data_IF_405324933527
#
_entry.id   IF_405324933527
#
_cell.length_a   1.000
_cell.length_b   1.000
_cell.length_c   1.000
_cell.angle_alpha   90.00
_cell.angle_beta   90.00
_cell.angle_gamma   90.00
#
_symmetry.space_group_name_H-M   'P 1'
#
loop_
_entity.id
_entity.type
_entity.pdbx_description
1 polymer ?
#
# COMPACT_ATOMS: atom_id res chain seq x y z
N UNK A 1 1.99 48.71 18.72
CA UNK A 1 0.86 47.37 19.02
C UNK A 1 0.89 46.85 17.18
N UNK A 2 1.12 47.63 16.35
CA UNK A 2 1.18 46.92 15.00
C UNK A 2 2.64 46.24 14.67
N UNK A 3 3.79 46.88 15.01
CA UNK A 3 4.99 47.19 14.75
C UNK A 3 5.50 45.13 15.39
N UNK A 4 5.03 44.97 16.62
CA UNK A 4 4.90 44.06 17.33
C UNK A 4 4.26 42.98 16.94
N UNK A 5 3.14 42.95 16.32
CA UNK A 5 2.16 41.44 15.53
C UNK A 5 3.04 41.41 14.38
N UNK A 6 3.16 42.20 13.61
CA UNK A 6 3.86 41.82 12.18
C UNK A 6 5.48 41.38 12.62
N UNK A 7 6.02 41.61 13.93
CA UNK A 7 7.20 40.68 14.24
C UNK A 7 6.66 39.33 14.42
N UNK A 8 5.29 39.35 15.77
CA UNK A 8 5.51 37.88 16.21
C UNK A 8 4.58 36.64 15.03
N UNK A 9 4.09 37.73 13.80
CA UNK A 9 3.53 37.31 12.74
C UNK A 9 4.48 36.19 11.09
N UNK A 10 5.92 37.15 11.57
CA UNK A 10 6.94 36.76 10.91
C UNK A 10 7.81 35.36 11.85
N UNK A 11 8.11 35.67 12.85
CA UNK A 11 8.53 35.02 13.57
C UNK A 11 8.03 33.01 13.54
N UNK A 12 6.31 33.27 13.72
CA UNK A 12 5.52 32.43 13.52
C UNK A 12 6.04 31.83 11.74
N UNK A 13 5.73 32.40 10.83
CA UNK A 13 6.26 31.96 9.94
C UNK A 13 7.53 31.48 9.53
N UNK A 14 8.08 31.71 10.16
CA UNK A 14 9.55 31.07 10.18
C UNK A 14 9.96 30.20 10.75
N UNK A 15 9.50 30.01 11.51
CA UNK A 15 9.26 28.51 12.51
C UNK A 15 8.21 27.74 11.66
N UNK A 16 7.48 28.16 11.43
CA UNK A 16 6.47 27.10 10.40
C UNK A 16 6.96 26.50 9.18
N UNK A 17 7.75 27.30 8.57
CA UNK A 17 8.99 27.25 7.22
C UNK A 17 10.09 26.07 7.60
N UNK A 18 10.67 26.66 9.17
CA UNK A 18 11.47 25.68 9.39
C UNK A 18 11.30 24.25 9.92
N UNK A 19 10.00 24.12 10.41
CA UNK A 19 9.23 23.15 10.78
C UNK A 19 9.23 22.24 9.24
N UNK A 20 8.27 22.64 8.21
CA UNK A 20 8.12 21.89 6.98
C UNK A 20 9.09 21.52 6.42
N UNK A 21 10.52 22.29 6.07
CA UNK A 21 11.74 22.05 5.97
C UNK A 21 12.49 20.64 6.67
N UNK A 22 12.83 20.63 8.08
CA UNK A 22 12.94 19.79 8.89
C UNK A 22 12.65 18.76 8.80
N UNK A 23 11.27 18.27 8.23
CA UNK A 23 10.33 17.25 8.02
C UNK A 23 10.61 16.39 6.54
N UNK A 24 11.07 17.40 5.52
CA UNK A 24 11.58 16.90 4.85
C UNK A 24 13.13 16.42 4.44
N UNK A 25 13.49 16.40 5.16
CA UNK A 25 14.95 15.80 5.53
C UNK A 25 15.09 14.15 5.31
N UNK A 26 15.44 13.35 5.17
CA UNK A 26 15.76 11.81 5.14
C UNK A 26 16.96 11.66 6.67
N UNK A 27 15.96 11.35 7.76
CA UNK A 27 16.64 10.81 8.77
C UNK A 27 16.96 9.67 9.08
N UNK A 28 18.50 9.56 9.31
CA UNK A 28 18.99 8.03 9.33
C UNK A 28 17.88 7.03 9.92
N UNK A 29 17.89 6.78 10.70
CA UNK A 29 16.41 5.28 11.21
C UNK A 29 15.28 5.21 9.88
N UNK A 30 14.96 6.46 9.46
CA UNK A 30 14.48 6.15 7.54
C UNK A 30 14.54 4.77 6.65
N UNK A 31 16.36 5.09 6.88
CA UNK A 31 17.10 4.16 5.77
C UNK A 31 16.66 2.58 6.20
N UNK A 32 16.84 2.56 7.72
CA UNK A 32 17.25 0.86 7.99
C UNK A 32 15.46 -0.09 7.96
N UNK A 33 14.63 0.22 7.21
CA UNK A 33 14.30 -0.85 6.53
C UNK A 33 14.58 -1.02 4.52
N UNK A 34 15.13 -0.19 4.63
CA UNK A 34 15.77 -0.11 3.16
C UNK A 34 17.21 -1.20 3.18
N UNK A 35 18.31 -0.83 4.26
CA UNK A 35 19.13 -1.37 4.21
C UNK A 35 18.70 -2.72 4.84
N UNK A 36 17.63 -3.45 5.67
CA UNK A 36 16.81 -4.52 6.07
C UNK A 36 16.62 -4.91 5.16
N UNK A 37 16.00 -4.71 4.03
CA UNK A 37 15.44 -5.28 2.55
C UNK A 37 16.86 -5.89 1.77
N UNK A 38 17.71 -5.01 1.82
CA UNK A 38 19.03 -5.07 0.75
C UNK A 38 19.73 -6.09 1.51
N UNK A 39 20.18 -6.26 3.08
CA UNK A 39 20.48 -7.41 3.94
C UNK A 39 19.90 -8.95 3.72
N UNK A 40 18.15 -8.55 3.51
CA UNK A 40 17.74 -9.85 3.34
C UNK A 40 18.04 -10.62 2.47
N UNK A 41 18.60 -9.57 1.25
CA UNK A 41 18.92 -10.67 -0.59
C UNK A 41 20.26 -11.28 0.05
N UNK A 42 21.24 -10.82 0.63
CA UNK A 42 22.33 -11.61 1.35
C UNK A 42 22.56 -12.83 1.70
N UNK A 43 21.47 -12.82 3.09
CA UNK A 43 20.94 -13.60 4.37
C UNK A 43 20.26 -15.04 3.80
N UNK A 44 19.17 -14.44 3.14
CA UNK A 44 18.30 -15.42 2.36
C UNK A 44 18.17 -15.91 1.27
N UNK A 45 19.09 -16.15 0.28
CA UNK A 45 19.31 -16.21 -1.29
C UNK A 45 17.85 -17.16 -1.49
N UNK A 46 17.83 -18.19 -0.64
CA UNK A 46 17.01 -19.25 -1.41
C UNK A 46 15.40 -19.18 -0.98
N UNK A 47 14.86 -18.15 -0.71
CA UNK A 47 13.67 -17.38 -0.03
C UNK A 47 13.18 -16.32 -0.46
N UNK A 48 13.95 -15.81 -1.73
CA UNK A 48 13.74 -14.31 -2.53
C UNK A 48 12.32 -14.46 -3.27
N UNK A 49 11.40 -15.49 -4.30
CA UNK A 49 10.21 -15.38 -3.86
C UNK A 49 9.44 -14.97 -3.18
N UNK A 50 9.69 -15.46 -1.71
CA UNK A 50 9.04 -14.75 -0.39
C UNK A 50 9.35 -13.62 -0.59
N UNK A 51 10.39 -13.13 -0.58
CA UNK A 51 10.90 -11.86 -0.22
C UNK A 51 9.96 -10.93 -0.93
N UNK A 52 9.67 -11.50 -2.29
CA UNK A 52 9.33 -10.48 -3.38
C UNK A 52 7.78 -10.06 -2.98
N UNK A 53 6.86 -11.49 -2.49
CA UNK A 53 6.17 -11.67 -2.17
C UNK A 53 5.61 -10.47 -1.08
N UNK A 54 6.26 -10.63 -0.08
CA UNK A 54 6.44 -9.81 1.28
C UNK A 54 6.60 -8.27 0.79
N UNK A 55 7.42 -7.64 -0.36
CA UNK A 55 7.68 -6.09 -0.58
C UNK A 55 6.47 -5.90 -1.86
N UNK A 56 5.95 -6.73 -2.57
CA UNK A 56 4.46 -6.41 -2.86
C UNK A 56 3.47 -6.23 -2.12
N UNK A 57 3.52 -6.38 -0.89
CA UNK A 57 2.04 -6.47 -0.22
C UNK A 57 2.69 -5.22 0.78
N UNK A 58 4.10 -4.88 1.22
CA UNK A 58 3.96 -3.37 1.10
C UNK A 58 3.83 -2.74 0.80
N UNK A 59 4.06 -2.78 -0.65
CA UNK A 59 3.86 -1.90 -2.07
C UNK A 59 1.99 -1.63 -1.69
N UNK A 60 1.10 -2.26 -1.26
CA UNK A 60 -0.31 -2.51 -1.27
C UNK A 60 -0.56 -2.08 0.20
N UNK A 61 -0.04 -2.44 1.10
CA UNK A 61 -0.37 -1.50 2.58
C UNK A 61 -0.08 -0.29 2.55
N UNK A 62 0.92 0.31 1.32
CA UNK A 62 1.69 1.25 1.47
C UNK A 62 0.22 2.30 0.71
N UNK A 63 -0.13 1.42 -0.32
CA UNK A 63 -1.36 2.35 -1.10
C UNK A 63 -2.35 2.54 -0.22
N UNK A 64 -3.22 1.40 0.61
CA UNK A 64 -3.83 1.55 1.40
C UNK A 64 -4.04 2.40 2.75
N UNK A 65 -2.56 2.95 3.48
CA UNK A 65 -1.98 3.66 4.31
C UNK A 65 -2.42 5.24 4.14
N UNK A 66 -1.86 5.54 2.65
CA UNK A 66 -2.39 6.88 1.77
C UNK A 66 -3.83 7.46 2.25
N UNK A 67 -4.54 6.35 1.76
CA UNK A 67 -6.10 6.46 1.72
C UNK A 67 -6.90 6.25 3.37
N UNK A 68 -6.25 5.55 3.91
CA UNK A 68 -6.87 4.81 5.23
C UNK A 68 -6.18 6.10 6.53
N UNK A 69 -4.73 6.34 6.60
CA UNK A 69 -3.59 6.62 7.43
C UNK A 69 -3.87 8.34 6.93
N UNK A 70 -4.05 8.70 5.78
CA UNK A 70 -3.46 10.21 5.68
C UNK A 70 -4.56 10.84 5.57
N UNK A 71 -5.99 9.90 4.79
CA UNK A 71 -7.27 10.48 4.37
C UNK A 71 -8.37 10.57 5.24
N UNK A 72 -8.29 9.53 5.89
CA UNK A 72 -9.05 8.78 7.07
C UNK A 72 -10.48 7.58 6.35
N UNK A 73 -10.41 7.55 4.93
CA UNK A 73 -11.18 6.72 3.97
C UNK A 73 -10.43 5.44 4.66
N UNK A 74 -12.06 4.51 5.33
CA UNK A 74 -11.67 3.02 5.63
C UNK A 74 -12.06 2.44 4.04
N UNK A 75 -11.58 1.47 4.08
CA UNK A 75 -12.34 0.95 2.90
C UNK A 75 -11.73 -0.93 3.20
N UNK A 76 -12.80 -2.04 2.52
CA UNK A 76 -12.35 -3.27 2.14
C UNK A 76 -12.78 -3.88 0.96
N UNK A 77 -12.46 -2.74 0.29
CA UNK A 77 -12.59 -3.47 -1.39
C UNK A 77 -11.69 -2.80 -2.12
N UNK A 78 -10.15 -2.83 -0.99
CA UNK A 78 -9.31 -2.24 -1.77
C UNK A 78 -8.11 -3.21 -3.18
N UNK A 79 -8.22 -4.47 -2.49
CA UNK A 79 -8.25 -5.75 -3.53
C UNK A 79 -8.51 -5.40 -5.06
N UNK A 80 -10.00 -4.96 -5.45
CA UNK A 80 -10.63 -4.57 -6.56
C UNK A 80 -9.43 -3.92 -7.35
N UNK A 81 -8.78 -2.90 -6.94
CA UNK A 81 -7.97 -2.25 -7.46
C UNK A 81 -6.54 -2.82 -7.69
N UNK A 82 -5.93 -3.80 -7.00
CA UNK A 82 -5.02 -4.87 -6.94
C UNK A 82 -5.22 -6.02 -8.08
N UNK A 83 -6.27 -6.26 -7.72
CA UNK A 83 -7.00 -7.55 -9.24
C UNK A 83 -7.20 -7.02 -10.41
N UNK A 84 -7.68 -5.35 -10.38
CA UNK A 84 -7.88 -4.80 -12.00
C UNK A 84 -5.83 -5.20 -12.56
N UNK A 85 -5.05 -4.13 -11.91
CA UNK A 85 -3.95 -4.69 -12.04
C UNK A 85 -2.99 -5.64 -12.10
N UNK A 86 -3.41 -6.75 -11.67
CA UNK A 86 -3.60 -8.14 -11.85
C UNK A 86 -3.85 -8.70 -13.16
N UNK A 87 -4.92 -8.70 -13.19
CA UNK A 87 -5.62 -9.18 -14.37
C UNK A 87 -5.27 -8.12 -15.82
N UNK A 88 -4.90 -7.07 -15.53
CA UNK A 88 -4.07 -5.90 -16.68
C UNK A 88 -3.37 -6.49 -17.19
N UNK A 89 -2.47 -7.17 -16.94
CA UNK A 89 -1.11 -7.33 -16.86
C UNK A 89 -1.25 -8.95 -17.44
N UNK A 90 -2.07 -9.64 -16.98
CA UNK A 90 -2.41 -11.28 -17.08
C UNK A 90 -3.20 -11.48 -18.32
N UNK A 91 -3.78 -10.54 -18.89
CA UNK A 91 -4.87 -10.20 -20.20
C UNK A 91 -4.38 -9.49 -21.26
N UNK A 92 -3.44 -8.69 -20.78
CA UNK A 92 -2.15 -8.19 -21.62
C UNK A 92 -1.30 -9.11 -22.45
N UNK A 93 -0.28 -10.30 -21.50
CA UNK A 93 -0.28 -11.06 -22.02
C UNK A 93 -0.55 -12.09 -22.94
N UNK A 94 -1.76 -12.90 -22.27
CA UNK A 94 -2.96 -13.67 -22.83
C UNK A 94 -3.79 -13.10 -23.92
N UNK A 95 -3.87 -12.10 -24.15
CA UNK A 95 -4.37 -11.81 -25.38
C UNK A 95 -4.22 -10.64 -26.38
N UNK A 96 -2.93 -9.90 -26.01
CA UNK A 96 -2.43 -9.47 -26.51
C UNK A 96 -0.98 -9.43 -27.28
N UNK A 97 -0.48 -10.75 -26.40
CA UNK A 97 0.96 -10.96 -26.74
C UNK A 97 2.08 -10.11 -26.02
N UNK A 98 1.27 -9.19 -24.87
CA UNK A 98 2.34 -8.13 -24.32
C UNK A 98 2.70 -8.86 -23.30
N UNK A 99 4.34 -9.57 -23.14
CA UNK A 99 5.35 -9.77 -22.63
C UNK A 99 6.33 -8.75 -21.52
N UNK A 100 6.31 -7.44 -22.04
CA UNK A 100 7.19 -6.67 -21.53
C UNK A 100 6.66 -6.32 -20.44
N UNK A 101 7.64 -6.26 -19.24
CA UNK A 101 6.89 -6.38 -17.66
C UNK A 101 6.53 -5.04 -17.32
N UNK A 102 7.52 -3.57 -17.57
CA UNK A 102 7.67 -2.43 -17.23
C UNK A 102 6.27 -2.01 -17.65
N UNK A 103 6.34 -1.69 -18.49
CA UNK A 103 5.14 -1.28 -19.50
C UNK A 103 3.76 -1.73 -19.10
N UNK A 104 3.96 -2.58 -18.92
CA UNK A 104 2.47 -3.83 -18.23
C UNK A 104 1.86 -3.66 -16.80
N UNK A 105 3.25 -3.05 -15.69
CA UNK A 105 3.19 -2.62 -14.51
C UNK A 105 1.92 -1.14 -14.94
N UNK A 106 2.47 -0.83 -15.11
CA UNK A 106 2.34 0.78 -15.91
C UNK A 106 0.97 0.82 -16.27
N UNK A 107 0.74 0.26 -17.19
CA UNK A 107 -0.99 0.48 -17.59
C UNK A 107 -1.44 -0.69 -16.57
N UNK A 108 -1.17 -1.15 -16.17
CA UNK A 108 -2.10 -2.36 -14.89
C UNK A 108 -2.35 -0.48 -14.08
N UNK A 109 -1.26 0.05 -13.75
CA UNK A 109 -1.23 1.38 -12.68
C UNK A 109 -2.49 2.00 -13.34
N UNK A 110 -1.86 2.46 -14.33
CA UNK A 110 -2.88 3.42 -15.18
C UNK A 110 -4.60 3.45 -14.69
N UNK A 111 -5.00 2.07 -15.22
CA UNK A 111 -6.09 1.03 -15.59
C UNK A 111 -6.71 1.49 -14.30
N UNK A 112 -6.34 0.95 -13.02
CA UNK A 112 -6.56 0.91 -11.88
C UNK A 112 -6.77 2.42 -11.24
N UNK A 113 -5.92 3.58 -11.39
CA UNK A 113 -5.95 4.95 -11.01
C UNK A 113 -7.37 5.17 -11.92
N UNK A 114 -7.11 4.80 -13.07
CA UNK A 114 -8.65 5.50 -14.11
C UNK A 114 -10.09 5.05 -13.41
N UNK A 115 -9.91 3.76 -13.14
CA UNK A 115 -11.15 3.20 -12.47
C UNK A 115 -11.69 3.71 -10.89
N UNK A 116 -10.33 3.96 -10.43
CA UNK A 116 -10.06 4.65 -8.87
C UNK A 116 -10.90 5.77 -9.28
N UNK A 117 -10.39 6.64 -10.10
CA UNK A 117 -11.32 7.94 -10.57
C UNK A 117 -12.88 8.01 -10.45
N UNK A 118 -13.48 7.08 -11.29
CA UNK A 118 -14.78 6.69 -11.70
C UNK A 118 -15.53 6.52 -10.54
N UNK A 119 -14.97 5.59 -9.76
CA UNK A 119 -15.45 4.69 -8.22
C UNK A 119 -14.96 6.12 -7.43
N UNK A 120 -13.96 6.39 -7.24
CA UNK A 120 -14.00 7.08 -6.50
C UNK A 120 -14.96 8.41 -6.38
N UNK A 121 -15.28 8.96 -7.29
CA UNK A 121 -15.81 9.75 -8.06
C UNK A 121 -17.40 9.87 -7.55
N UNK A 122 -18.17 8.45 -7.14
CA UNK A 122 -19.15 8.32 -6.96
C UNK A 122 -19.36 7.75 -5.91
N UNK A 123 -18.30 6.94 -4.90
CA UNK A 123 -18.27 6.27 -3.62
C UNK A 123 -18.20 7.17 -2.45
N UNK A 124 -17.25 8.53 -2.72
CA UNK A 124 -16.84 9.10 -1.79
C UNK A 124 -17.59 9.94 -1.54
N UNK A 125 -18.60 9.85 -2.30
CA UNK A 125 -20.16 10.94 -1.54
C UNK A 125 -20.49 10.22 -0.33
N UNK A 126 -20.62 9.12 -0.25
CA UNK A 126 -21.20 8.30 0.81
C UNK A 126 -20.07 8.11 2.13
N UNK A 127 -20.34 7.99 3.09
CA UNK A 127 -19.79 8.06 4.42
C UNK A 127 -19.71 6.92 5.56
N UNK A 128 -18.69 6.21 6.31
CA UNK A 128 -18.81 5.73 7.01
C UNK A 128 -19.04 3.72 6.65
N UNK A 129 -20.09 3.22 7.33
CA UNK A 129 -20.40 2.05 6.94
C UNK A 129 -21.04 1.91 5.08
N UNK A 130 -21.95 2.69 4.73
CA UNK A 130 -21.98 2.89 3.92
C UNK A 130 -20.95 2.12 2.31
N UNK A 131 -20.15 3.80 3.04
CA UNK A 131 -18.80 3.26 1.72
C UNK A 131 -18.30 2.39 1.79
N UNK A 132 -17.78 1.29 3.26
CA UNK A 132 -17.79 0.31 3.61
C UNK A 132 -18.21 -1.09 2.89
N UNK A 133 -19.62 -0.74 3.35
CA UNK A 133 -20.25 -2.16 1.93
C UNK A 133 -20.09 -1.88 0.96
N UNK A 134 -20.33 -0.33 0.09
CA UNK A 134 -20.10 -0.47 -1.45
C UNK A 134 -18.80 -0.43 -1.60
N UNK A 135 -18.07 -0.49 -0.94
CA UNK A 135 -16.28 -1.01 -1.99
C UNK A 135 -16.08 -2.29 -1.91
N UNK A 136 -16.85 -2.96 -1.12
CA UNK A 136 -17.06 -4.47 -0.56
C UNK A 136 -17.66 -5.25 -1.84
N UNK A 137 -18.96 -4.68 -2.36
CA UNK A 137 -20.09 -4.76 -3.11
C UNK A 137 -19.12 -4.42 -4.98
N UNK A 138 -18.35 -3.69 -4.54
CA UNK A 138 -17.37 -3.42 -5.83
C UNK A 138 -16.64 -4.40 -6.38
N UNK A 139 -16.04 -4.67 -5.38
CA UNK A 139 -14.95 -5.90 -5.66
C UNK A 139 -15.46 -7.14 -5.59
N UNK A 140 -16.48 -7.69 -5.00
CA UNK A 140 -17.56 -8.97 -5.33
C UNK A 140 -17.81 -8.68 -6.85
N UNK A 141 -18.56 -7.55 -7.23
CA UNK A 141 -19.22 -7.01 -8.28
C UNK A 141 -17.96 -7.38 -9.82
N UNK A 142 -16.32 -7.08 -9.16
CA UNK A 142 -15.47 -7.47 -10.18
C UNK A 142 -15.01 -8.49 -10.45
N UNK A 143 -15.56 -9.47 -9.29
CA UNK A 143 -14.79 -11.31 -9.05
C UNK A 143 -15.97 -11.74 -9.63
N UNK A 144 -16.94 -11.29 -9.53
CA UNK A 144 -18.21 -12.18 -10.17
C UNK A 144 -18.35 -11.96 -11.95
N UNK A 145 -17.93 -10.51 -11.88
CA UNK A 145 -18.07 -10.43 -13.84
C UNK A 145 -16.78 -11.07 -14.46
N UNK A 146 -15.66 -11.23 -13.44
CA UNK A 146 -14.96 -12.06 -14.26
C UNK A 146 -15.16 -13.32 -14.36
N UNK A 147 -16.02 -14.20 -13.47
CA UNK A 147 -16.67 -15.32 -13.46
C UNK A 147 -17.37 -15.40 -14.47
N UNK A 148 -18.49 -14.88 -14.28
CA UNK A 148 -19.66 -15.09 -15.49
C UNK A 148 -18.79 -14.87 -17.10
N UNK A 149 -17.60 -14.21 -17.37
CA UNK A 149 -16.69 -14.33 -18.57
C UNK A 149 -15.28 -15.08 -18.87
N UNK A 150 -15.38 -16.54 -17.73
CA UNK A 150 -14.78 -17.39 -17.86
C UNK A 150 -13.49 -17.66 -19.20
N UNK A 151 -14.41 -17.69 -19.93
CA UNK A 151 -13.96 -17.96 -21.66
C UNK A 151 -12.54 -16.79 -21.58
N UNK A 152 -12.89 -15.57 -21.02
CA UNK A 152 -11.94 -14.20 -21.15
C UNK A 152 -10.50 -14.24 -19.97
N UNK A 153 -11.42 -14.41 -18.65
CA UNK A 153 -10.98 -14.60 -17.60
C UNK A 153 -10.06 -15.47 -17.27
N UNK A 154 -10.33 -16.82 -17.65
CA UNK A 154 -10.18 -17.96 -16.81
C UNK A 154 -11.22 -18.52 -15.89
N UNK A 155 -11.47 -17.71 -15.28
CA UNK A 155 -12.84 -17.72 -14.15
C UNK A 155 -12.18 -18.56 -12.85
N UNK A 156 -12.11 -19.10 -12.28
CA UNK A 156 -11.79 -19.78 -10.94
C UNK A 156 -10.40 -20.47 -10.93
N UNK A 157 -10.25 -20.97 -12.14
CA UNK A 157 -8.96 -21.85 -12.68
C UNK A 157 -8.08 -20.72 -12.65
N UNK A 158 -8.23 -19.55 -13.28
CA UNK A 158 -7.23 -18.20 -13.00
C UNK A 158 -6.49 -18.60 -14.91
N UNK A 159 -5.59 -17.81 -15.07
CA UNK A 159 -4.92 -17.60 -15.96
C UNK A 159 -3.43 -18.19 -15.73
N UNK A 160 -2.75 -19.36 -15.85
CA UNK A 160 -1.66 -19.97 -16.00
C UNK A 160 -0.55 -19.67 -16.45
N UNK A 161 0.33 -20.03 -16.41
CA UNK A 161 1.96 -19.94 -17.36
C UNK A 161 2.48 -18.67 -18.44
N UNK A 162 1.87 -17.86 -17.94
CA UNK A 162 2.18 -16.35 -17.77
C UNK A 162 3.93 -16.45 -17.83
N UNK A 163 4.84 -15.86 -19.50
CA UNK A 163 5.74 -16.05 -18.87
C UNK A 163 6.42 -14.14 -19.74
N UNK A 164 7.18 -13.72 -19.26
CA UNK A 164 7.30 -12.57 -19.14
C UNK A 164 8.73 -12.29 -19.65
N UNK A 165 8.90 -11.58 -21.03
CA UNK A 165 10.24 -11.27 -21.50
C UNK A 165 11.22 -10.52 -20.61
N UNK A 166 12.72 -10.90 -20.84
CA UNK A 166 13.62 -10.26 -19.59
C UNK A 166 13.39 -8.91 -19.37
N UNK A 167 13.91 -8.45 -18.75
CA UNK A 167 13.81 -7.20 -17.96
C UNK A 167 15.01 -6.80 -18.57
N UNK A 168 14.87 -5.16 -19.35
CA UNK A 168 15.48 -4.62 -20.90
C UNK A 168 16.06 -4.86 -21.43
N UNK A 169 15.74 -6.78 -21.82
CA UNK A 169 16.05 -7.79 -22.76
C UNK A 169 17.75 -8.32 -22.36
N UNK A 170 17.84 -7.60 -21.10
CA UNK A 170 19.53 -8.52 -20.41
C UNK A 170 18.96 -9.10 -19.13
N UNK A 171 17.92 -9.36 -18.68
CA UNK A 171 17.84 -9.57 -17.11
C UNK A 171 16.59 -10.83 -17.29
N UNK A 172 17.01 -12.32 -17.54
CA UNK A 172 16.12 -13.31 -17.29
C UNK A 172 15.65 -13.69 -15.64
N UNK A 173 14.34 -13.76 -15.83
CA UNK A 173 13.36 -14.11 -14.70
C UNK A 173 14.62 -15.43 -14.36
N UNK A 174 15.22 -15.52 -13.23
CA UNK A 174 15.93 -16.45 -12.21
C UNK A 174 14.70 -17.41 -11.72
N UNK A 175 14.89 -18.51 -11.50
CA UNK A 175 13.87 -19.65 -11.16
C UNK A 175 14.08 -19.49 -8.80
N UNK A 176 15.28 -18.76 -9.03
CA UNK A 176 15.30 -18.37 -7.96
C UNK A 176 14.79 -16.99 -7.19
N UNK A 177 14.41 -16.54 -8.75
CA UNK A 177 13.88 -15.18 -7.92
C UNK A 177 14.62 -13.91 -7.84
N UNK A 178 15.97 -14.07 -7.46
CA UNK A 178 16.66 -13.02 -7.63
C UNK A 178 16.56 -11.40 -8.35
N UNK A 179 16.14 -11.99 -10.14
CA UNK A 179 15.52 -10.97 -10.42
C UNK A 179 14.71 -10.03 -10.15
N UNK A 180 13.54 -10.99 -9.52
CA UNK A 180 12.46 -10.55 -9.49
C UNK A 180 12.32 -9.48 -7.89
N UNK A 181 13.12 -10.21 -7.13
CA UNK A 181 13.54 -9.14 -5.89
C UNK A 181 13.68 -7.79 -6.19
N UNK A 182 14.79 -7.98 -6.98
CA UNK A 182 15.84 -6.70 -7.18
C UNK A 182 14.95 -5.55 -8.02
N UNK A 183 14.08 -5.79 -8.94
CA UNK A 183 12.72 -5.39 -9.74
C UNK A 183 11.51 -5.05 -8.77
N UNK A 184 10.65 -5.96 -7.95
CA UNK A 184 10.20 -4.90 -7.06
C UNK A 184 10.56 -4.40 -6.11
N UNK A 185 11.77 -4.50 -5.74
CA UNK A 185 12.35 -3.43 -4.60
C UNK A 185 12.63 -2.22 -5.52
N UNK A 186 13.13 -2.15 -6.62
CA UNK A 186 13.44 -1.13 -7.25
C UNK A 186 11.94 -0.33 -7.43
N UNK A 187 10.48 -1.00 -7.55
CA UNK A 187 9.78 -0.48 -7.76
C UNK A 187 8.82 0.38 -6.60
N UNK A 188 9.38 -0.13 -5.66
CA UNK A 188 8.81 -0.33 -4.34
C UNK A 188 9.40 1.13 -3.26
N UNK A 189 10.55 1.41 -4.25
CA UNK A 189 11.61 2.27 -3.70
C UNK A 189 10.77 3.63 -4.56
N UNK A 190 10.87 3.47 -5.78
CA UNK A 190 9.85 4.52 -6.76
C UNK A 190 9.03 4.86 -6.03
N UNK A 191 8.06 3.67 -6.06
CA UNK A 191 6.43 4.23 -5.26
C UNK A 191 6.67 4.62 -3.99
N UNK A 192 7.95 4.29 -2.95
CA UNK A 192 7.36 5.07 -1.70
C UNK A 192 8.19 6.25 -1.83
N UNK A 193 9.39 6.83 -2.76
CA UNK A 193 9.54 8.27 -2.60
C UNK A 193 8.33 9.27 -3.49
N UNK A 194 7.41 8.71 -4.54
CA UNK A 194 5.98 9.17 -5.14
C UNK A 194 5.46 9.39 -3.46
N UNK A 195 5.05 8.07 -3.18
CA UNK A 195 3.97 8.72 -1.90
C UNK A 195 4.68 9.41 -0.90
N UNK A 196 5.65 9.29 -0.18
CA UNK A 196 6.77 10.20 0.38
C UNK A 196 6.28 11.88 -0.47
N UNK A 197 6.86 12.17 -1.20
CA UNK A 197 6.86 13.48 -1.72
C UNK A 197 5.52 14.01 -1.88
N UNK A 198 4.22 12.71 -1.66
CA UNK A 198 2.75 13.87 -1.55
C UNK A 198 2.57 13.88 -0.53
N UNK A 199 2.82 12.49 0.60
CA UNK A 199 2.25 13.05 2.36
C UNK A 199 2.77 14.32 2.50
N UNK A 200 4.01 14.44 2.41
CA UNK A 200 4.99 16.07 2.84
C UNK A 200 4.58 17.21 2.12
N UNK A 201 3.63 16.81 1.19
CA UNK A 201 3.04 18.10 0.16
C UNK A 201 2.13 19.04 0.89
N UNK A 202 2.10 20.10 0.55
CA UNK A 202 0.61 20.47 1.04
C UNK A 202 -1.03 20.14 0.69
N UNK A 203 -0.70 19.09 -0.17
CA UNK A 203 -1.48 18.15 -0.80
C UNK A 203 -1.46 16.99 0.65
N UNK A 204 -0.85 16.62 0.85
CA UNK A 204 -0.68 15.70 1.86
C UNK A 204 -0.97 16.09 3.16
N UNK A 205 -1.04 17.45 3.90
CA UNK A 205 -0.95 18.32 4.45
C UNK A 205 -2.94 18.65 4.82
N UNK A 206 -3.01 18.62 3.90
CA UNK A 206 -4.68 19.08 3.74
C UNK A 206 -5.93 17.97 3.81
N UNK A 207 -4.83 16.29 3.57
CA UNK A 207 -5.60 14.96 3.40
C UNK A 207 -5.80 14.81 5.14
N UNK A 208 -4.58 15.29 5.63
CA UNK A 208 -4.51 15.24 7.51
C UNK A 208 -5.50 16.29 7.57
N UNK A 209 -5.50 17.54 7.73
CA UNK A 209 -6.72 18.17 7.70
C UNK A 209 -7.65 17.77 7.66
N UNK A 210 -8.49 16.94 6.68
CA UNK A 210 -10.10 16.27 6.14
C UNK A 210 -9.84 15.46 7.16
N UNK A 211 -9.07 14.28 7.22
CA UNK A 211 -9.15 13.42 8.50
C UNK A 211 -9.32 13.81 9.74
N UNK A 212 -8.65 14.98 9.84
CA UNK A 212 -9.20 15.23 11.66
C UNK A 212 -10.93 16.26 11.69
N UNK A 213 -11.00 17.07 10.79
CA UNK A 213 -11.98 17.30 10.55
C UNK A 213 -12.38 18.62 9.11
N UNK A 214 -13.45 17.42 8.69
CA UNK A 214 -14.26 17.53 7.26
C UNK A 214 -14.47 18.87 7.19
N UNK A 215 -15.63 19.43 8.53
CA UNK A 215 -16.37 20.83 8.36
C UNK A 215 -15.44 21.91 8.37
N UNK A 216 -14.32 21.93 9.57
CA UNK A 216 -12.99 23.08 9.21
C UNK A 216 -12.82 23.36 7.98
N UNK A 217 -12.57 21.49 6.80
CA UNK A 217 -11.87 21.89 5.84
C UNK A 217 -12.81 22.54 4.52
N UNK A 218 -14.06 22.63 4.93
CA UNK A 218 -15.02 23.32 4.49
C UNK A 218 -14.90 24.83 4.33
N UNK A 219 -15.24 24.78 5.69
CA UNK A 219 -15.13 26.32 6.55
C UNK A 219 -13.83 27.20 5.39
N UNK A 220 -12.69 26.46 5.65
CA UNK A 220 -11.58 27.74 5.00
C UNK A 220 -11.41 27.24 3.40
N UNK A 221 -12.58 26.53 2.69
CA UNK A 221 -12.85 26.77 1.28
C UNK A 221 -12.03 26.07 0.64
N UNK A 222 -11.45 24.33 1.51
CA UNK A 222 -10.79 23.84 0.74
C UNK A 222 -11.64 22.86 -0.14
N UNK A 223 -11.68 21.81 -1.42
CA UNK A 223 -12.39 21.72 -2.49
C UNK A 223 -11.92 19.99 -1.72
N UNK A 224 -12.75 19.26 -0.74
CA UNK A 224 -12.84 18.28 -0.15
C UNK A 224 -12.97 17.03 -1.06
N UNK A 225 -13.63 17.05 -1.85
CA UNK A 225 -14.37 15.71 -2.56
C UNK A 225 -13.42 15.50 -3.68
N UNK A 226 -12.71 16.51 -4.43
CA UNK A 226 -11.86 16.77 -5.38
C UNK A 226 -10.64 16.06 -4.44
N UNK A 227 -9.66 16.40 -3.57
CA UNK A 227 -8.39 15.75 -3.09
C UNK A 227 -8.99 14.36 -2.58
N UNK A 228 -10.21 14.13 -1.89
CA UNK A 228 -10.38 12.57 -1.82
C UNK A 228 -10.59 12.00 -2.96
N UNK A 229 -11.17 11.92 -4.23
CA UNK A 229 -11.16 11.17 -5.05
C UNK A 229 -9.87 11.54 -5.75
N UNK A 230 -9.08 12.50 -5.60
CA UNK A 230 -7.49 12.50 -5.78
C UNK A 230 -6.60 11.57 -5.57
N UNK A 231 -6.32 11.55 -4.42
CA UNK A 231 -5.39 10.72 -2.96
C UNK A 231 -6.52 9.23 -3.37
N UNK A 232 -7.48 8.52 -3.78
CA UNK A 232 -8.45 7.52 -3.79
C UNK A 232 -7.87 6.95 -5.33
N UNK A 233 -7.49 7.81 -6.36
CA UNK A 233 -6.90 7.49 -7.91
C UNK A 233 -5.69 6.98 -7.55
N UNK A 234 -4.59 7.89 -6.82
CA UNK A 234 -3.44 7.94 -6.53
C UNK A 234 -3.17 6.63 -5.71
N UNK A 235 -4.02 6.18 -4.71
CA UNK A 235 -3.75 5.04 -4.37
C UNK A 235 -4.01 4.05 -4.89
N UNK A 236 -5.23 3.63 -5.30
CA UNK A 236 -5.71 2.63 -6.47
C UNK A 236 -4.65 2.25 -7.76
N UNK A 237 -3.82 3.23 -8.17
CA UNK A 237 -2.99 3.28 -9.43
C UNK A 237 -1.62 2.26 -8.76
N UNK A 238 -1.25 3.14 -7.38
CA UNK A 238 -0.16 2.06 -6.59
C UNK A 238 -1.01 0.65 -6.29
N UNK A 239 -2.06 0.30 -6.39
CA UNK A 239 -2.58 -0.93 -5.98
C UNK A 239 -2.61 -1.63 -7.03
N UNK A 240 -2.89 -1.00 -8.19
CA UNK A 240 -2.71 -1.68 -9.62
C UNK A 240 -1.24 -2.03 -10.23
N UNK A 241 -0.22 -1.15 -9.57
CA UNK A 241 1.08 -1.43 -9.71
C UNK A 241 1.70 -2.80 -9.35
N UNK A 242 1.10 -2.90 -7.89
CA UNK A 242 1.47 -4.10 -6.66
C UNK A 242 0.99 -5.39 -7.50
N UNK A 243 -0.50 -5.59 -7.39
CA UNK A 243 -1.23 -6.13 -8.15
C UNK A 243 -0.78 -6.86 -9.61
N UNK A 244 0.06 -5.89 -10.49
CA UNK A 244 0.64 -6.19 -11.95
C UNK A 244 1.86 -6.97 -11.55
N UNK A 245 2.69 -6.29 -10.44
CA UNK A 245 3.76 -6.97 -9.97
C UNK A 245 3.65 -8.87 -9.26
N UNK A 246 2.95 -8.38 -8.63
CA UNK A 246 2.25 -10.12 -8.11
C UNK A 246 1.75 -11.29 -9.33
N UNK A 247 1.16 -10.38 -10.21
CA UNK A 247 0.88 -11.72 -11.57
C UNK A 247 2.30 -11.94 -12.14
N UNK A 248 3.84 -11.06 -12.27
CA UNK A 248 4.35 -10.97 -13.05
C UNK A 248 5.71 -12.32 -12.02
N UNK A 249 5.51 -12.16 -10.43
CA UNK A 249 6.41 -12.81 -9.80
C UNK A 249 5.43 -13.88 -9.70
N UNK A 250 4.40 -14.45 -9.30
CA UNK A 250 3.67 -15.64 -9.35
C UNK A 250 3.64 -16.60 -10.64
N UNK A 251 3.65 -15.83 -12.16
CA UNK A 251 3.12 -16.44 -13.54
C UNK A 251 2.26 -16.49 -13.48
N UNK A 252 0.60 -16.39 -12.64
CA UNK A 252 -0.49 -16.35 -12.34
C UNK A 252 -1.18 -15.50 -12.01
N UNK A 253 -2.28 -15.88 -12.54
CA UNK A 253 -3.53 -15.13 -11.93
C UNK A 253 -4.95 -15.77 -11.68
N UNK A 254 -5.31 -15.67 -10.50
CA UNK A 254 -6.87 -16.33 -10.18
C UNK A 254 -7.94 -15.01 -9.72
N UNK A 255 -9.51 -15.07 -10.08
CA UNK A 255 -10.30 -14.14 -9.45
C UNK A 255 -9.88 -13.85 -7.93
N UNK A 256 -9.12 -14.68 -6.99
CA UNK A 256 -9.09 -14.59 -5.92
C UNK A 256 -8.33 -13.41 -5.45
N UNK A 257 -7.31 -12.93 -6.06
CA UNK A 257 -6.93 -11.59 -5.99
C UNK A 257 -8.18 -10.48 -5.82
N UNK A 258 -9.21 -10.66 -6.14
CA UNK A 258 -10.70 -9.95 -5.76
C UNK A 258 -11.15 -9.48 -4.28
N UNK A 259 -11.04 -10.94 -3.71
CA UNK A 259 -11.50 -11.66 -2.26
C UNK A 259 -11.54 -10.63 -1.33
N UNK A 260 -11.99 -10.50 -0.50
CA UNK A 260 -12.52 -9.83 0.37
C UNK A 260 -11.27 -9.93 1.82
N UNK A 261 -10.67 -11.07 1.39
CA UNK A 261 -9.51 -12.26 2.44
C UNK A 261 -8.08 -10.64 1.98
N UNK A 262 -8.17 -10.57 0.91
CA UNK A 262 -6.88 -9.46 0.44
C UNK A 262 -7.03 -8.52 0.89
N UNK A 263 -8.38 -7.64 1.26
CA UNK A 263 -8.62 -6.26 1.59
C UNK A 263 -8.32 -6.36 2.81
N UNK A 264 -8.69 -7.39 3.75
CA UNK A 264 -8.47 -7.68 5.07
C UNK A 264 -7.43 -8.05 5.29
N UNK A 265 -6.38 -8.64 4.89
CA UNK A 265 -5.10 -9.00 5.25
C UNK A 265 -4.37 -7.65 5.28
N UNK A 266 -4.42 -7.08 3.75
CA UNK A 266 -3.68 -5.65 3.66
C UNK A 266 -3.93 -4.80 5.08
N UNK A 267 -5.85 -4.89 5.13
CA UNK A 267 -5.62 -3.74 6.69
C UNK A 267 -5.00 -4.16 7.62
N UNK A 268 -5.01 -5.41 8.15
CA UNK A 268 -4.04 -6.26 9.38
C UNK A 268 -3.05 -5.63 9.09
N UNK A 269 -2.05 -5.68 8.18
CA UNK A 269 -0.87 -5.62 8.28
C UNK A 269 -0.57 -4.18 8.50
N UNK A 270 -1.46 -3.13 7.73
CA UNK A 270 -1.49 -1.95 8.44
C UNK A 270 -1.93 -1.25 9.82
N UNK A 271 -2.90 -1.93 10.27
CA UNK A 271 -3.15 -1.89 12.17
C UNK A 271 -1.90 -2.07 12.69
N UNK A 272 -1.10 -3.28 12.55
CA UNK A 272 0.37 -4.27 13.21
C UNK A 272 0.79 -3.27 13.13
N UNK A 273 1.34 -2.73 11.69
CA UNK A 273 2.75 -1.59 11.66
C UNK A 273 2.02 0.16 12.35
N UNK A 274 1.17 -0.25 12.11
CA UNK A 274 0.57 1.36 13.11
C UNK A 274 0.40 2.74 11.19
N UNK A 275 -1.19 2.65 11.46
CA UNK A 275 -1.65 3.41 10.29
C UNK A 275 -1.34 5.21 10.41
N UNK A 276 -0.91 5.71 9.23
CA UNK A 276 -0.76 7.26 8.77
C UNK A 276 0.78 7.12 9.41
N UNK A 277 1.62 6.30 8.98
CA UNK A 277 3.15 6.22 9.31
C UNK A 277 3.38 5.86 8.00
N UNK A 278 4.53 5.93 7.30
CA UNK A 278 4.95 5.19 6.03
C UNK A 278 5.48 4.57 6.24
N UNK A 279 6.75 3.90 7.78
CA UNK A 279 7.34 2.86 7.46
C UNK A 279 6.38 1.82 8.44
N UNK A 280 4.89 2.66 8.64
CA UNK A 280 4.51 1.26 9.28
C UNK A 280 3.87 0.04 8.35
N UNK A 281 3.78 0.21 6.98
CA UNK A 281 3.66 -0.58 6.03
C UNK A 281 4.62 -1.91 6.08
N UNK A 282 6.19 -1.06 6.32
CA UNK A 282 6.66 -2.27 6.11
C UNK A 282 6.95 -3.16 7.04
N UNK A 283 7.28 -2.82 8.30
CA UNK A 283 6.82 -3.37 9.16
C UNK A 283 5.72 -4.38 9.49
N UNK A 284 3.99 -3.52 9.10
CA UNK A 284 3.14 -4.56 9.55
C UNK A 284 3.25 -5.74 8.53
N UNK A 285 3.50 -5.66 7.06
CA UNK A 285 3.34 -6.45 6.35
C UNK A 285 4.59 -7.52 6.09
N UNK A 286 5.83 -6.81 6.85
CA UNK A 286 7.06 -8.20 6.86
C UNK A 286 6.45 -9.31 8.29
N UNK A 287 5.98 -8.41 9.71
CA UNK A 287 5.84 -8.97 9.97
C UNK A 287 4.46 -10.10 10.60
N UNK A 288 3.53 -9.47 9.42
CA UNK A 288 2.41 -10.72 9.44
C UNK A 288 2.82 -12.03 8.02
N UNK A 289 3.55 -11.37 7.14
CA UNK A 289 4.06 -12.24 5.91
C UNK A 289 4.67 -13.19 6.57
N UNK A 290 5.80 -12.94 7.64
CA UNK A 290 6.34 -14.03 8.23
C UNK A 290 5.44 -14.86 9.21
N UNK A 291 4.78 -14.44 10.22
CA UNK A 291 3.74 -14.69 11.20
C UNK A 291 3.00 -16.18 10.21
N UNK A 292 2.34 -15.54 9.18
CA UNK A 292 1.46 -16.20 7.90
C UNK A 292 2.49 -17.62 7.78
N UNK A 293 3.35 -17.43 7.07
CA UNK A 293 4.16 -18.43 6.50
C UNK A 293 4.96 -19.70 7.87
N UNK A 294 5.19 -19.17 8.73
CA UNK A 294 5.50 -19.84 10.35
C UNK A 294 4.43 -20.32 10.51
N UNK A 295 2.88 -19.89 11.02
CA UNK A 295 2.09 -20.47 11.50
C UNK A 295 1.27 -21.61 10.78
N UNK A 296 0.84 -20.95 9.48
CA UNK A 296 0.55 -22.25 8.31
C UNK A 296 1.70 -23.62 7.99
N UNK A 297 2.57 -23.40 8.18
CA UNK A 297 3.33 -24.46 8.34
C UNK A 297 3.51 -25.44 9.44
N UNK A 298 3.01 -24.91 10.85
CA UNK A 298 2.80 -25.25 12.30
C UNK A 298 1.97 -25.62 12.50
N UNK A 299 0.90 -25.36 12.02
CA UNK A 299 -0.87 -25.96 12.19
C UNK A 299 -1.56 -25.62 11.07
N UNK A 300 -1.99 -25.99 9.81
CA UNK A 300 -2.69 -25.18 8.44
C UNK A 300 -4.42 -25.22 9.20
N UNK A 301 -4.29 -25.79 10.49
CA UNK A 301 -6.16 -26.25 10.52
C UNK A 301 -6.05 -24.59 11.30
N UNK A 302 -5.20 -23.64 12.09
CA UNK A 302 -5.08 -22.93 13.74
C UNK A 302 -4.50 -21.77 12.96
N UNK A 303 -4.01 -21.46 12.19
CA UNK A 303 -2.99 -20.26 11.53
C UNK A 303 -3.51 -19.41 11.52
N UNK A 304 -4.84 -19.27 11.22
CA UNK A 304 -5.37 -17.91 10.82
C UNK A 304 -6.03 -17.55 12.27
N UNK A 305 -6.58 -18.00 13.29
CA UNK A 305 -7.08 -17.89 14.81
C UNK A 305 -5.50 -17.34 15.02
N UNK A 306 -4.58 -17.99 14.87
CA UNK A 306 -3.19 -17.74 15.54
C UNK A 306 -2.50 -16.28 14.98
N UNK A 307 -3.21 -15.67 13.71
CA UNK A 307 -3.12 -14.32 13.46
C UNK A 307 -4.23 -13.76 13.98
N UNK A 308 -5.38 -13.47 14.26
CA UNK A 308 -6.33 -13.06 15.02
C UNK A 308 -5.52 -12.67 16.19
N UNK A 309 -5.32 -13.45 16.75
CA UNK A 309 -5.02 -13.36 18.47
C UNK A 309 -3.71 -12.35 18.27
N UNK A 310 -2.80 -12.83 17.30
CA UNK A 310 -1.71 -11.68 17.51
C UNK A 310 -2.30 -10.03 17.25
N UNK A 311 -3.58 -9.75 16.35
CA UNK A 311 -4.01 -8.64 16.04
C UNK A 311 -4.91 -8.29 17.23
N UNK A 312 -5.39 -8.75 17.99
CA UNK A 312 -6.34 -8.96 19.65
C UNK A 312 -5.11 -8.52 19.94
N UNK A 313 -4.17 -9.01 20.78
CA UNK A 313 -2.88 -8.74 21.39
C UNK A 313 -2.14 -7.18 21.13
N UNK A 314 -1.75 -7.36 19.45
CA UNK A 314 -1.32 -5.59 19.44
C UNK A 314 -2.28 -4.67 19.27
N UNK A 315 -3.84 -4.76 19.13
CA UNK A 315 -4.62 -3.48 18.98
C UNK A 315 -4.75 -3.23 21.08
N UNK A 316 -4.56 -4.41 21.59
CA UNK A 316 -5.06 -3.91 23.00
C UNK A 316 -3.75 -3.71 23.59
N UNK A 317 -2.50 -3.88 23.42
CA UNK A 317 -1.01 -3.53 24.01
C UNK A 317 -0.08 -2.40 23.36
N UNK A 318 -0.65 -2.33 21.89
CA UNK A 318 0.38 -1.25 20.39
C UNK A 318 -0.91 -0.54 19.90
N UNK A 319 -1.33 0.17 20.31
CA UNK A 319 -2.52 0.87 19.89
C UNK A 319 -2.33 2.43 19.14
N UNK A 320 -0.65 2.03 19.00
CA UNK A 320 0.00 2.65 17.71
C UNK A 320 0.41 1.93 16.94
N UNK A 321 0.13 0.77 16.91
CA UNK A 321 0.90 0.00 15.96
C UNK A 321 2.38 -0.54 16.82
N UNK A 322 2.78 -1.58 15.62
CA UNK A 322 4.34 -1.99 15.83
C UNK A 322 5.68 -0.58 16.23
N UNK A 323 5.65 0.29 15.38
CA UNK A 323 6.46 1.08 15.45
C UNK A 323 5.99 2.38 16.18
N UNK A 324 5.09 2.82 16.33
CA UNK A 324 4.65 3.54 17.62
C UNK A 324 5.04 2.64 18.74
N UNK A 325 4.99 1.60 19.72
CA UNK A 325 6.14 1.09 20.65
C UNK A 325 7.32 1.30 20.15
N UNK A 326 8.07 0.93 18.83
CA UNK A 326 9.49 0.80 19.05
C UNK A 326 10.03 2.35 19.00
N UNK A 327 9.24 3.41 18.89
CA UNK A 327 9.05 5.00 18.79
C UNK A 327 9.36 5.46 20.03
N UNK A 328 7.84 5.05 21.20
CA UNK A 328 8.11 5.54 22.45
C UNK A 328 9.43 4.77 22.89
N UNK A 329 9.93 3.40 22.76
CA UNK A 329 10.60 3.48 23.27
C UNK A 329 11.75 3.90 23.65
N UNK A 330 12.28 3.94 22.12
CA UNK A 330 13.53 4.93 21.69
C UNK A 330 13.44 6.33 22.51
N UNK A 331 12.80 6.48 22.62
CA UNK A 331 12.44 8.19 23.19
C UNK A 331 12.31 7.90 24.80
N UNK A 332 12.14 6.85 25.05
CA UNK A 332 12.14 6.50 27.01
C UNK A 332 13.94 6.42 26.84
N UNK A 333 15.03 5.73 25.88
CA UNK A 333 16.17 5.60 25.91
C UNK A 333 17.23 6.70 26.03
N UNK A 334 16.45 7.23 25.17
CA UNK A 334 17.11 9.13 24.70
C UNK A 334 17.11 9.83 26.11
N UNK A 335 16.34 9.86 27.24
CA UNK A 335 15.57 10.95 28.38
C UNK A 335 16.27 9.89 28.93
N UNK A 336 16.66 8.81 29.44
CA UNK A 336 17.43 7.99 30.65
C UNK A 336 19.11 8.20 30.70
N UNK A 337 19.43 9.02 29.64
CA UNK A 337 21.22 9.42 29.26
C UNK A 337 21.06 10.83 29.08
N UNK A 338 19.97 11.51 29.74
CA UNK A 338 20.20 13.34 29.44
C UNK A 338 19.92 13.57 30.90
#
# INVERSE_FOLDING_TARGET
MAASETRTMQTARERAAEYLVRRHYFVWPEALPWVIAVACFFIFPDRMTFGSQVLIMVMFALSLDLILGYAGIVTLGHAAFFGIGAYTVALGFTRLGWSEPLSGIIAGGVLAGLVGIAVGWFMLRYRALTLLMLTIAFAAMLQEAGNIRSDFSGGYDGLPGLSFDPLFGTFDYDLYGHTNYWYVLIVLAIVFFVVRRIVYSPFGQALTGIRENVRRMHAIGSPVHRRLVTVYAISAAIAGIAGGLFTQTNAYVTLTVFDFDISAKVMVMLILGGTGRLYGAFLGAAVYMIMEDKLSKMSPAFWQFGIGLLLVLVVMFARRGLLGVAEDWARKFKRGHA
#
